data_IF_446201255332
#
_entry.id   IF_446201255332
#
_cell.length_a   1.000
_cell.length_b   1.000
_cell.length_c   1.000
_cell.angle_alpha   90.00
_cell.angle_beta   90.00
_cell.angle_gamma   90.00
#
_symmetry.space_group_name_H-M   'P 1'
#
loop_
_entity.id
_entity.type
_entity.pdbx_description
1 polymer ?
#
# COMPACT_ATOMS: atom_id res chain seq x y z
N UNK A 1 2.38 5.27 21.23
CA UNK A 1 2.40 4.46 19.48
C UNK A 1 0.42 4.88 19.34
N UNK A 2 0.23 6.36 18.56
CA UNK A 2 -1.20 6.34 18.37
C UNK A 2 -1.33 5.62 16.89
N UNK A 3 -2.39 4.09 17.64
CA UNK A 3 -2.44 3.55 16.24
C UNK A 3 -3.91 3.93 15.57
N UNK A 4 -3.53 4.94 14.83
CA UNK A 4 -4.10 5.72 13.87
C UNK A 4 -5.22 4.51 13.09
N UNK A 5 -6.08 4.54 13.47
CA UNK A 5 -7.03 3.55 12.85
C UNK A 5 -7.60 4.44 11.63
N UNK A 6 -6.46 3.92 10.62
CA UNK A 6 -7.18 4.05 9.10
C UNK A 6 -8.31 3.58 8.61
N UNK A 7 -9.11 3.53 8.11
CA UNK A 7 -10.19 2.95 7.06
C UNK A 7 -9.45 2.15 6.42
N UNK A 8 -10.14 0.36 6.62
CA UNK A 8 -9.52 -0.62 6.40
C UNK A 8 -9.40 -0.75 4.62
N UNK A 9 -9.98 -0.59 3.63
CA UNK A 9 -9.78 -0.10 1.95
C UNK A 9 -8.63 0.74 2.33
N UNK A 10 -8.41 1.99 2.64
CA UNK A 10 -7.15 2.95 2.34
C UNK A 10 -5.94 1.61 2.61
N UNK A 11 -6.19 1.50 3.80
CA UNK A 11 -4.94 -0.24 4.43
C UNK A 11 -4.85 -0.87 3.07
N UNK A 12 -6.43 -1.57 2.74
CA UNK A 12 -5.43 -2.87 1.82
C UNK A 12 -4.76 -2.00 0.14
N UNK A 13 -5.48 -0.66 -0.09
CA UNK A 13 -5.10 0.04 -1.04
C UNK A 13 -4.09 0.20 -1.01
N UNK A 14 -3.69 0.65 0.33
CA UNK A 14 -1.70 1.13 0.59
C UNK A 14 -0.68 -0.39 0.42
N UNK A 15 -1.78 -1.36 0.37
CA UNK A 15 -0.70 -2.89 0.54
C UNK A 15 -0.87 -3.72 -0.83
N UNK A 16 -1.83 -3.10 -1.55
CA UNK A 16 -2.08 -3.61 -3.03
C UNK A 16 -1.14 -2.89 -3.74
N UNK A 17 -0.54 -1.78 -2.91
CA UNK A 17 0.04 -0.94 -3.86
C UNK A 17 2.04 -1.42 -3.13
N UNK A 18 2.25 -1.63 -2.41
CA UNK A 18 3.33 -2.07 -1.94
C UNK A 18 3.58 -3.47 -2.64
N UNK A 19 2.68 -4.40 -2.65
CA UNK A 19 2.39 -5.63 -3.03
C UNK A 19 2.56 -5.89 -4.93
N UNK A 20 1.70 -4.46 -5.64
CA UNK A 20 2.27 -4.49 -7.09
C UNK A 20 3.68 -3.75 -7.46
N UNK A 21 4.42 -2.63 -6.49
CA UNK A 21 5.59 -2.36 -6.59
C UNK A 21 6.73 -3.15 -6.59
N UNK A 22 6.67 -4.41 -5.44
CA UNK A 22 7.83 -5.69 -5.64
C UNK A 22 7.64 -6.43 -6.78
N UNK A 23 6.56 -7.05 -7.05
CA UNK A 23 6.12 -7.42 -8.69
C UNK A 23 6.92 -6.89 -9.21
N UNK A 24 6.55 -5.06 -9.61
CA UNK A 24 7.27 -4.54 -10.72
C UNK A 24 9.01 -4.47 -10.50
N UNK A 25 9.70 -4.87 -9.15
CA UNK A 25 10.85 -4.37 -8.67
C UNK A 25 11.45 -5.95 -9.42
N UNK A 26 11.15 -6.82 -9.33
CA UNK A 26 10.94 -8.32 -9.60
C UNK A 26 11.05 -8.80 -10.85
N UNK A 27 10.04 -7.78 -11.80
CA UNK A 27 9.80 -8.49 -13.20
C UNK A 27 10.42 -7.84 -14.19
N UNK A 28 11.01 -8.58 -14.89
CA UNK A 28 11.67 -7.93 -16.45
C UNK A 28 10.69 -6.73 -17.86
N UNK A 29 11.29 -6.38 -17.88
CA UNK A 29 10.68 -5.10 -18.68
C UNK A 29 9.43 -5.07 -19.39
N UNK A 30 9.11 -6.48 -20.01
CA UNK A 30 8.19 -7.40 -20.96
C UNK A 30 6.87 -7.02 -20.27
N UNK A 31 6.67 -7.31 -18.87
CA UNK A 31 5.56 -7.30 -18.49
C UNK A 31 5.50 -6.16 -17.37
N UNK A 32 5.92 -4.79 -17.18
CA UNK A 32 6.35 -3.84 -16.56
C UNK A 32 4.57 -2.66 -16.92
N UNK A 33 4.37 -3.35 -18.19
CA UNK A 33 3.26 -2.12 -18.67
C UNK A 33 2.14 -2.06 -17.57
N UNK A 34 1.86 -3.43 -17.43
CA UNK A 34 0.34 -3.48 -16.71
C UNK A 34 0.51 -3.42 -15.23
N UNK A 35 1.95 -3.70 -14.46
CA UNK A 35 1.99 -3.37 -12.91
C UNK A 35 2.01 -2.16 -13.12
N UNK A 36 2.58 -0.98 -13.93
CA UNK A 36 2.60 0.36 -13.98
C UNK A 36 1.47 1.03 -14.13
N UNK A 37 0.30 0.39 -14.36
CA UNK A 37 -0.64 1.30 -14.62
C UNK A 37 -1.54 0.50 -13.53
N UNK A 38 -1.25 -0.38 -13.02
CA UNK A 38 -1.81 -0.60 -11.47
C UNK A 38 -1.48 0.52 -10.69
N UNK A 39 -0.14 0.68 -10.34
CA UNK A 39 0.36 1.37 -9.36
C UNK A 39 0.03 2.60 -9.48
N UNK A 40 -0.45 3.43 -10.62
CA UNK A 40 -1.20 4.76 -10.84
C UNK A 40 -1.95 4.95 -10.33
N UNK A 41 -2.77 3.67 -11.12
CA UNK A 41 -4.39 3.49 -10.64
C UNK A 41 -4.53 3.67 -8.90
N UNK A 42 -3.65 2.63 -8.10
CA UNK A 42 -4.07 2.88 -6.28
C UNK A 42 -3.41 3.93 -6.20
N UNK A 43 -2.30 4.48 -6.85
CA UNK A 43 -2.05 6.06 -6.06
C UNK A 43 -2.65 7.14 -6.33
N UNK A 44 -3.52 7.06 -7.19
CA UNK A 44 -4.81 7.68 -7.49
C UNK A 44 -5.83 7.60 -6.76
N UNK A 45 -6.25 6.33 -6.54
CA UNK A 45 -7.17 5.93 -5.58
C UNK A 45 -6.77 6.29 -3.72
N UNK A 46 -5.88 5.95 -3.72
CA UNK A 46 -4.96 6.39 -2.07
C UNK A 46 -5.23 8.10 -2.09
N UNK A 47 -4.32 8.78 -3.12
CA UNK A 47 -4.77 10.42 -2.90
C UNK A 47 -5.66 10.97 -2.97
N UNK A 48 -7.13 10.86 -3.59
CA UNK A 48 -8.16 10.64 -3.79
C UNK A 48 -9.45 10.05 -2.71
N UNK A 49 -8.80 9.73 -1.75
CA UNK A 49 -9.56 9.02 -0.25
C UNK A 49 -9.97 10.20 0.43
N UNK A 50 -11.68 10.00 0.72
CA UNK A 50 -11.99 11.51 1.67
C UNK A 50 -10.98 11.27 3.33
N UNK A 51 -10.94 10.00 3.39
CA UNK A 51 -9.62 10.03 4.88
C UNK A 51 -8.98 11.77 4.72
N UNK A 52 -8.29 11.82 3.60
CA UNK A 52 -7.12 13.17 3.72
C UNK A 52 -7.73 14.45 3.39
N UNK A 53 -9.30 14.59 3.44
CA UNK A 53 -9.72 15.75 3.76
C UNK A 53 -10.34 15.62 5.30
N UNK A 54 -10.16 14.86 6.12
CA UNK A 54 -10.55 14.70 7.43
C UNK A 54 -9.27 15.71 8.13
N UNK A 55 -9.69 16.20 9.44
CA UNK A 55 -8.76 16.40 10.59
C UNK A 55 -7.77 15.66 10.72
N UNK A 56 -8.00 14.33 10.16
CA UNK A 56 -7.11 13.24 10.57
C UNK A 56 -5.99 13.34 9.20
N UNK A 57 -6.23 13.72 8.25
CA UNK A 57 -5.47 13.61 6.50
C UNK A 57 -4.10 14.11 7.07
N UNK A 58 -3.42 13.88 8.26
CA UNK A 58 -2.09 15.28 7.94
C UNK A 58 -1.06 14.24 7.32
N UNK A 59 0.02 15.04 7.31
CA UNK A 59 1.29 14.47 6.03
C UNK A 59 2.16 13.70 7.68
N UNK A 60 1.71 13.68 8.79
CA UNK A 60 1.84 12.15 9.54
C UNK A 60 1.34 11.60 9.51
N UNK A 61 -0.09 11.28 9.10
CA UNK A 61 -1.11 10.00 8.71
C UNK A 61 -0.59 9.67 7.12
N UNK A 62 -0.04 9.72 6.40
CA UNK A 62 0.72 9.58 5.17
C UNK A 62 1.82 8.93 5.41
N UNK A 63 2.58 8.98 6.10
CA UNK A 63 3.85 8.18 7.15
C UNK A 63 3.64 7.04 7.63
N UNK A 64 2.87 7.45 8.83
CA UNK A 64 2.00 5.74 9.47
C UNK A 64 1.39 5.27 8.58
N UNK A 65 0.28 5.34 7.58
CA UNK A 65 -0.20 4.79 6.59
C UNK A 65 0.62 3.79 5.41
N UNK A 66 1.54 4.95 5.56
CA UNK A 66 2.92 3.70 4.76
C UNK A 66 3.43 2.95 6.03
N UNK A 67 3.65 3.27 6.67
CA UNK A 67 4.79 2.16 7.84
C UNK A 67 3.89 1.10 8.52
N UNK A 68 2.62 1.06 8.31
CA UNK A 68 1.68 0.46 8.86
C UNK A 68 1.27 -0.66 7.59
N UNK A 69 1.14 -0.26 6.54
CA UNK A 69 0.47 -1.26 5.49
C UNK A 69 2.07 -1.98 4.85
N UNK A 70 3.42 -1.32 5.11
CA UNK A 70 4.46 -2.17 4.99
C UNK A 70 4.72 -3.27 5.88
N UNK A 71 4.25 -2.88 7.24
CA UNK A 71 4.34 -4.18 8.34
C UNK A 71 3.51 -5.42 8.08
N UNK A 72 2.16 -4.82 7.68
CA UNK A 72 1.70 -6.07 7.16
C UNK A 72 1.85 -6.85 5.92
N UNK A 73 2.29 -6.18 4.51
CA UNK A 73 3.00 -6.65 3.64
C UNK A 73 4.22 -7.24 4.25
N UNK A 74 4.69 -7.17 4.89
CA UNK A 74 5.99 -8.19 5.25
C UNK A 74 5.67 -8.84 6.16
N UNK A 75 4.72 -8.98 7.24
CA UNK A 75 4.08 -9.89 7.73
C UNK A 75 3.14 -11.40 6.89
N UNK A 76 2.46 -10.46 6.05
CA UNK A 76 1.92 -11.35 4.96
C UNK A 76 3.08 -11.79 3.94
N UNK A 77 4.04 -11.67 3.79
CA UNK A 77 5.77 -12.18 3.00
C UNK A 77 6.20 -13.20 3.87
N UNK A 78 6.09 -13.02 5.16
CA UNK A 78 6.62 -13.49 6.42
C UNK A 78 6.15 -15.14 6.48
N UNK A 79 4.75 -15.10 6.50
CA UNK A 79 3.63 -15.89 7.04
C UNK A 79 3.70 -16.98 5.82
N UNK A 80 3.34 -16.08 4.69
CA UNK A 80 3.43 -17.08 3.52
C UNK A 80 4.66 -17.96 3.27
N UNK A 81 5.90 -18.28 3.91
CA UNK A 81 7.39 -17.99 3.77
C UNK A 81 7.58 -19.53 4.57
N UNK A 82 6.32 -19.47 5.56
CA UNK A 82 6.60 -20.61 6.38
C UNK A 82 5.14 -22.15 6.08
N UNK A 83 4.81 -21.78 4.90
CA UNK A 83 3.56 -22.61 4.19
C UNK A 83 4.43 -23.77 2.88
N UNK A 84 5.23 -23.61 2.75
CA UNK A 84 5.51 -25.15 1.81
C UNK A 84 6.07 -26.19 2.81
#
# INVERSE_FOLDING_TARGET
MDRHTFPPDLLETQEAWYVTYRQLADVPMTGAAAHRRRLLRLSRMIAAHPFWQTSAGTPAARVALKEQARARTAEAIRSGAGRR
#
